data_IF_765065642815
#
_entry.id   IF_765065642815
#
_cell.length_a   1.000
_cell.length_b   1.000
_cell.length_c   1.000
_cell.angle_alpha   90.00
_cell.angle_beta   90.00
_cell.angle_gamma   90.00
#
_symmetry.space_group_name_H-M   'P 1'
#
loop_
_entity.id
_entity.type
_entity.pdbx_description
1 polymer ?
#
# COMPACT_ATOMS: atom_id res chain seq x y z
N UNK A 1 -4.14 -24.13 7.50
CA UNK A 1 -2.97 -24.96 7.63
C UNK A 1 -2.23 -23.69 6.22
N UNK A 2 -0.80 -23.69 6.06
CA UNK A 2 -0.31 -22.89 5.29
C UNK A 2 -0.47 -23.99 4.01
N UNK A 3 -0.58 -23.97 1.96
CA UNK A 3 -0.08 -24.78 1.75
C UNK A 3 1.06 -24.77 1.23
N UNK A 4 2.25 -25.56 0.82
CA UNK A 4 3.45 -26.09 0.14
C UNK A 4 3.32 -24.41 -1.18
N UNK A 5 2.37 -24.80 -1.77
CA UNK A 5 2.08 -24.02 -3.04
C UNK A 5 2.33 -22.43 -2.86
N UNK A 6 1.99 -22.13 -1.58
CA UNK A 6 1.60 -20.78 -1.54
C UNK A 6 3.64 -20.49 -0.55
N UNK A 7 4.11 -21.20 -0.23
CA UNK A 7 5.12 -20.93 0.70
C UNK A 7 6.69 -21.29 -0.45
N UNK A 8 6.74 -21.96 -1.45
CA UNK A 8 7.50 -22.13 -2.01
C UNK A 8 8.16 -21.26 -2.76
N UNK A 9 7.27 -20.38 -3.43
CA UNK A 9 7.74 -19.03 -3.94
C UNK A 9 8.22 -18.03 -3.26
N UNK A 10 7.63 -17.93 -1.52
CA UNK A 10 8.35 -16.81 -0.69
C UNK A 10 9.22 -17.29 -0.22
N UNK A 11 9.96 -18.53 -0.65
CA UNK A 11 11.48 -19.12 0.13
C UNK A 11 12.70 -18.21 -0.06
N UNK A 12 12.58 -18.07 -1.79
CA UNK A 12 13.71 -16.81 -2.39
C UNK A 12 13.85 -15.51 -1.32
N UNK A 13 12.70 -14.73 -1.44
CA UNK A 13 12.30 -14.14 -0.62
C UNK A 13 12.65 -13.80 0.99
N UNK A 14 12.51 -15.15 1.50
CA UNK A 14 12.56 -15.42 2.87
C UNK A 14 14.11 -15.30 3.18
N UNK A 15 14.96 -15.81 2.16
CA UNK A 15 16.40 -15.66 2.60
C UNK A 15 16.96 -14.63 2.42
N UNK A 16 16.37 -13.76 1.39
CA UNK A 16 16.83 -12.45 1.02
C UNK A 16 16.22 -11.09 2.32
N UNK A 17 15.45 -12.15 3.33
CA UNK A 17 15.19 -10.98 4.11
C UNK A 17 14.11 -9.58 3.54
N UNK A 18 13.35 -10.31 2.33
CA UNK A 18 12.66 -8.98 1.47
C UNK A 18 10.80 -9.30 2.15
N UNK A 19 10.30 -10.42 3.03
CA UNK A 19 9.36 -10.56 3.62
C UNK A 19 9.19 -10.09 4.87
N UNK A 20 7.94 -9.79 5.09
CA UNK A 20 7.49 -8.47 6.31
C UNK A 20 7.72 -9.76 7.51
N UNK A 21 7.89 -9.43 8.87
CA UNK A 21 7.99 -10.19 10.11
C UNK A 21 7.26 -11.20 10.19
N UNK A 22 5.97 -10.83 10.29
CA UNK A 22 5.09 -11.90 10.44
C UNK A 22 4.90 -13.10 9.27
N UNK A 23 5.48 -12.58 8.15
CA UNK A 23 4.90 -13.79 7.65
C UNK A 23 6.46 -14.84 7.41
N UNK A 24 7.65 -14.01 8.05
CA UNK A 24 8.72 -14.78 8.02
C UNK A 24 8.57 -15.70 9.18
N UNK A 25 7.82 -15.46 10.05
CA UNK A 25 7.14 -16.79 11.75
C UNK A 25 6.60 -17.71 10.65
N UNK A 26 5.66 -17.10 10.02
CA UNK A 26 4.74 -18.44 9.61
C UNK A 26 5.37 -19.39 8.49
N UNK A 27 6.06 -19.11 8.06
CA UNK A 27 7.47 -19.31 6.66
C UNK A 27 8.10 -20.48 7.66
N UNK A 28 8.71 -19.60 8.62
CA UNK A 28 10.24 -21.07 9.69
C UNK A 28 9.14 -21.59 10.15
N UNK A 29 7.78 -21.70 10.93
CA UNK A 29 7.17 -22.59 11.75
C UNK A 29 7.04 -24.06 9.91
N UNK A 30 6.21 -23.18 9.24
CA UNK A 30 5.77 -24.28 8.01
C UNK A 30 7.08 -25.18 8.13
N UNK A 31 8.44 -24.74 7.55
CA UNK A 31 9.71 -25.63 6.75
C UNK A 31 10.27 -26.06 8.20
N UNK A 32 9.78 -26.02 9.24
CA UNK A 32 10.25 -26.79 10.33
C UNK A 32 9.28 -28.31 10.61
N UNK A 33 8.37 -27.80 10.25
CA UNK A 33 7.08 -28.81 10.06
C UNK A 33 7.01 -29.47 8.64
N UNK A 34 7.47 -28.80 7.56
CA UNK A 34 7.13 -29.82 6.20
C UNK A 34 8.87 -29.91 5.61
N UNK A 35 9.12 -31.63 5.32
CA UNK A 35 10.40 -31.85 5.09
C UNK A 35 10.13 -31.06 3.69
N UNK A 36 10.02 -31.30 2.05
CA UNK A 36 9.99 -30.83 1.45
C UNK A 36 10.18 -29.33 1.19
N UNK A 37 9.39 -28.64 1.69
CA UNK A 37 9.80 -26.86 2.17
C UNK A 37 10.74 -27.05 2.54
N UNK A 38 11.68 -27.83 4.01
CA UNK A 38 12.94 -27.99 4.14
C UNK A 38 13.81 -27.86 3.43
N UNK A 39 13.58 -29.37 2.91
CA UNK A 39 14.72 -29.31 1.99
C UNK A 39 14.83 -28.44 0.21
N UNK A 40 14.01 -27.91 0.06
CA UNK A 40 14.12 -26.59 -0.72
C UNK A 40 14.58 -25.51 -0.41
N UNK A 41 14.23 -25.40 1.00
CA UNK A 41 15.44 -24.12 1.88
C UNK A 41 16.42 -24.38 1.92
N UNK A 42 16.93 -25.33 2.08
CA UNK A 42 17.85 -25.95 2.31
C UNK A 42 19.04 -25.76 0.76
N UNK A 43 18.24 -26.13 -0.35
CA UNK A 43 19.23 -26.00 -1.28
C UNK A 43 19.34 -24.72 -1.75
N UNK A 44 18.24 -23.84 -1.60
CA UNK A 44 18.47 -22.42 -1.79
C UNK A 44 19.30 -21.44 -0.91
N UNK A 45 19.52 -21.89 0.59
CA UNK A 45 20.79 -21.68 1.02
C UNK A 45 22.07 -22.14 0.35
N UNK A 46 22.21 -23.30 0.20
CA UNK A 46 23.45 -23.77 -0.59
C UNK A 46 23.96 -22.78 -1.73
N UNK A 47 23.19 -22.92 -2.56
CA UNK A 47 23.11 -21.61 -4.12
C UNK A 47 23.24 -20.30 -3.34
N UNK A 48 22.70 -19.79 -2.41
CA UNK A 48 23.11 -18.18 -1.98
C UNK A 48 24.30 -18.39 -1.43
N UNK A 49 24.88 -19.23 -0.51
CA UNK A 49 26.39 -19.75 -0.48
C UNK A 49 27.44 -19.87 -0.91
N UNK A 50 27.26 -20.72 -2.30
CA UNK A 50 27.76 -20.90 -3.19
C UNK A 50 28.13 -19.81 -3.97
N UNK A 51 27.29 -18.87 -4.27
CA UNK A 51 26.99 -17.68 -4.53
C UNK A 51 28.35 -16.26 -3.88
N UNK A 52 28.11 -16.31 -2.78
CA UNK A 52 28.98 -15.57 -1.70
C UNK A 52 30.49 -15.92 -1.88
N UNK A 53 30.75 -16.65 -2.02
CA UNK A 53 31.90 -17.52 -2.54
C UNK A 53 32.69 -16.95 -3.20
N UNK A 54 32.17 -16.41 -4.53
CA UNK A 54 32.58 -15.68 -5.86
C UNK A 54 33.90 -14.44 -5.63
N UNK A 55 34.12 -14.48 -5.91
CA UNK A 55 35.55 -13.54 -5.90
C UNK A 55 35.09 -12.11 -5.78
N UNK A 56 35.18 -11.52 -4.47
CA UNK A 56 35.04 -10.07 -4.51
C UNK A 56 35.34 -9.12 -5.38
N UNK A 57 34.78 -8.44 -5.55
CA UNK A 57 35.43 -7.24 -7.00
C UNK A 57 36.08 -6.55 -6.19
N UNK A 58 37.00 -6.51 -6.42
CA UNK A 58 37.76 -5.41 -6.20
C UNK A 58 37.25 -3.71 -5.99
N UNK A 59 37.14 -3.14 -4.91
CA UNK A 59 36.16 -1.91 -4.67
C UNK A 59 37.47 -0.72 -4.62
N UNK A 60 37.56 0.33 -5.58
CA UNK A 60 38.59 1.52 -6.10
C UNK A 60 38.46 2.27 -4.21
N UNK A 61 40.07 2.81 -3.90
CA UNK A 61 40.45 2.86 -2.57
C UNK A 61 39.15 4.25 -2.12
N UNK A 62 38.82 5.02 -3.32
CA UNK A 62 38.37 6.65 -3.18
C UNK A 62 35.99 5.85 -3.38
N UNK A 63 35.71 4.39 -2.92
CA UNK A 63 34.55 4.31 -3.43
C UNK A 63 33.63 4.52 -1.81
N UNK A 64 34.12 4.10 -1.31
CA UNK A 64 33.59 4.60 0.31
C UNK A 64 33.80 6.09 0.31
N UNK A 65 34.47 6.42 0.71
CA UNK A 65 34.61 8.09 0.63
C UNK A 65 33.41 8.97 -0.27
N UNK A 66 33.23 8.42 -1.33
CA UNK A 66 32.50 9.34 -2.26
C UNK A 66 30.96 8.62 -1.95
N UNK A 67 30.72 7.34 -1.63
CA UNK A 67 29.32 7.18 -1.26
C UNK A 67 28.67 8.10 0.12
N UNK A 68 29.78 8.06 1.41
CA UNK A 68 29.64 8.89 2.44
C UNK A 68 29.74 10.32 1.82
N UNK A 69 30.09 10.80 0.99
CA UNK A 69 29.86 12.52 0.74
C UNK A 69 28.80 12.79 0.20
N UNK A 70 28.22 11.61 -0.56
CA UNK A 70 27.00 11.72 -1.49
C UNK A 70 25.59 11.51 -0.38
N UNK A 71 25.64 10.27 0.91
CA UNK A 71 24.89 10.26 1.71
C UNK A 71 24.67 11.28 2.33
N UNK A 72 25.68 12.25 2.70
CA UNK A 72 25.64 12.95 3.76
C UNK A 72 25.45 14.28 3.31
N UNK A 73 25.38 14.77 2.02
CA UNK A 73 24.99 15.50 1.17
C UNK A 73 23.36 15.50 0.69
N UNK A 74 22.67 13.89 1.06
CA UNK A 74 21.29 13.73 0.83
C UNK A 74 20.77 14.20 1.90
N UNK A 75 21.67 13.76 3.40
CA UNK A 75 20.90 13.86 4.69
C UNK A 75 20.61 15.54 4.78
N UNK A 76 22.00 16.26 4.46
CA UNK A 76 22.03 17.76 4.74
C UNK A 76 20.91 18.68 3.62
N UNK A 77 20.55 17.87 2.46
CA UNK A 77 19.61 18.33 1.76
C UNK A 77 18.45 18.37 2.54
N UNK A 78 18.11 17.39 3.06
CA UNK A 78 16.71 17.06 3.45
C UNK A 78 16.39 17.71 5.05
N UNK A 79 17.26 17.28 5.72
CA UNK A 79 17.33 18.69 6.42
C UNK A 79 16.79 20.46 5.87
N UNK A 80 17.50 20.67 5.30
CA UNK A 80 17.50 21.85 4.95
C UNK A 80 15.54 22.12 4.24
N UNK A 81 15.17 21.12 3.62
CA UNK A 81 13.87 21.03 3.12
C UNK A 81 12.94 21.01 4.11
N UNK A 82 13.14 20.42 5.21
CA UNK A 82 12.54 20.36 6.41
C UNK A 82 12.66 21.32 7.07
N UNK A 83 13.78 22.52 7.30
CA UNK A 83 13.87 23.65 7.63
C UNK A 83 13.12 24.64 7.34
N UNK A 84 12.82 24.48 5.41
CA UNK A 84 11.90 25.67 4.90
C UNK A 84 10.57 25.21 5.04
N UNK A 85 10.30 23.90 5.15
CA UNK A 85 8.99 23.43 5.53
C UNK A 85 8.55 23.86 6.36
N UNK A 86 8.88 23.71 7.54
CA UNK A 86 8.70 24.76 9.17
C UNK A 86 8.79 25.95 8.96
N UNK A 87 9.66 26.74 8.38
CA UNK A 87 9.65 28.33 8.48
C UNK A 87 8.52 28.69 7.02
N UNK A 88 7.31 27.45 5.99
CA UNK A 88 6.65 28.35 6.08
C UNK A 88 5.49 28.03 6.39
N UNK A 89 5.08 26.40 7.19
CA UNK A 89 4.49 25.70 8.12
C UNK A 89 3.92 27.12 9.30
N UNK A 90 4.77 27.72 9.95
CA UNK A 90 4.83 29.15 10.67
C UNK A 90 3.94 30.38 10.19
N UNK A 91 4.46 30.36 8.82
CA UNK A 91 3.80 31.60 8.89
C UNK A 91 2.43 31.40 8.11
N UNK A 92 2.07 30.32 8.04
CA UNK A 92 0.42 29.59 7.58
C UNK A 92 0.07 29.70 8.47
N UNK A 93 0.52 29.02 9.84
CA UNK A 93 0.08 28.88 11.28
C UNK A 93 -0.16 30.14 11.86
N UNK A 94 0.44 31.39 11.65
CA UNK A 94 0.22 33.01 11.78
C UNK A 94 -0.83 33.69 11.12
N UNK A 95 -1.01 33.21 9.75
CA UNK A 95 -2.04 33.18 9.28
C UNK A 95 -3.79 32.63 9.66
N UNK A 96 -3.66 31.59 9.48
CA UNK A 96 -4.41 31.09 10.16
C UNK A 96 -5.23 31.02 11.25
N UNK A 97 -4.41 31.38 12.05
CA UNK A 97 -4.70 31.94 13.66
C UNK A 97 -5.48 33.50 13.38
N UNK A 98 -5.05 34.37 12.70
CA UNK A 98 -6.01 35.68 12.16
C UNK A 98 -6.80 35.68 11.40
N UNK A 99 -7.10 34.52 10.75
CA UNK A 99 -8.29 34.01 9.79
C UNK A 99 -9.34 33.51 10.85
N UNK A 100 -8.31 32.59 11.98
CA UNK A 100 -9.86 32.20 12.81
C UNK A 100 -10.31 32.83 14.05
N UNK A 101 -9.22 33.59 14.38
CA UNK A 101 -9.87 35.11 14.95
C UNK A 101 -10.75 35.91 14.59
N UNK A 102 -10.52 36.45 12.95
CA UNK A 102 -11.34 36.67 12.11
C UNK A 102 -12.89 36.02 11.99
N UNK A 103 -13.14 34.59 12.02
CA UNK A 103 -13.95 34.00 11.80
C UNK A 103 -14.42 33.58 13.19
N UNK A 104 -13.72 33.90 14.33
CA UNK A 104 -14.32 33.11 16.00
C UNK A 104 -15.52 34.91 15.83
N UNK A 105 -14.94 35.87 15.47
CA UNK A 105 -15.77 37.49 15.61
C UNK A 105 -17.07 37.48 14.76
N UNK A 106 -16.56 36.78 13.47
CA UNK A 106 -17.61 36.81 12.48
C UNK A 106 -18.78 35.83 12.23
N UNK A 107 -18.42 34.32 13.36
CA UNK A 107 -19.13 33.05 13.58
C UNK A 107 -19.83 33.69 14.50
N UNK A 108 -20.70 34.61 15.45
CA UNK A 108 -21.20 34.81 16.65
C UNK A 108 -22.76 34.73 15.99
N UNK A 109 -23.11 34.95 14.92
CA UNK A 109 -24.32 35.47 14.21
C UNK A 109 -24.58 34.90 12.57
N UNK A 110 -23.84 35.04 12.40
CA UNK A 110 -24.10 34.23 10.41
C UNK A 110 -24.07 33.16 10.31
N UNK A 111 -23.25 32.02 10.77
CA UNK A 111 -23.23 31.12 11.24
C UNK A 111 -24.48 29.82 11.64
N UNK A 112 -25.08 30.72 12.43
CA UNK A 112 -26.56 30.09 13.50
C UNK A 112 -27.38 30.01 12.45
N UNK A 113 -27.43 31.47 11.45
CA UNK A 113 -28.67 31.69 10.49
C UNK A 113 -28.54 30.75 9.03
N UNK A 114 -26.96 30.73 8.79
CA UNK A 114 -26.43 29.77 7.69
C UNK A 114 -27.04 28.42 8.35
N UNK A 115 -26.60 27.60 9.33
CA UNK A 115 -26.76 26.08 9.48
C UNK A 115 -28.38 26.50 10.08
N UNK A 116 -29.17 27.06 10.71
CA UNK A 116 -30.52 27.07 10.85
C UNK A 116 -31.29 26.97 9.41
N UNK A 117 -31.32 27.99 8.31
CA UNK A 117 -31.69 27.89 6.96
C UNK A 117 -31.31 26.39 6.17
N UNK A 118 -30.36 25.80 6.32
CA UNK A 118 -30.00 24.58 5.71
C UNK A 118 -30.60 23.52 6.59
N UNK A 119 -31.00 23.38 7.62
CA UNK A 119 -31.42 21.92 8.33
C UNK A 119 -33.42 22.79 8.12
N UNK A 120 -33.56 23.74 7.53
CA UNK A 120 -35.09 24.02 7.15
C UNK A 120 -35.32 23.56 5.65
N UNK A 121 -34.08 24.18 5.49
CA UNK A 121 -34.51 23.49 3.47
C UNK A 121 -34.41 22.06 3.53
N UNK A 122 -33.73 21.47 4.18
CA UNK A 122 -33.04 19.69 3.94
C UNK A 122 -34.25 19.01 4.66
N UNK A 123 -35.27 19.42 6.17
CA UNK A 123 -36.26 19.23 6.58
C UNK A 123 -37.04 19.33 5.61
N UNK A 124 -37.67 20.64 5.00
CA UNK A 124 -39.00 20.50 4.31
C UNK A 124 -38.74 20.21 2.70
N UNK A 125 -37.70 19.87 2.44
CA UNK A 125 -37.31 18.66 1.24
C UNK A 125 -37.56 16.94 1.85
N UNK A 126 -37.05 17.06 2.52
CA UNK A 126 -37.56 15.21 3.13
C UNK A 126 -38.91 15.39 3.53
N UNK A 127 -39.48 16.30 4.00
CA UNK A 127 -41.08 16.23 4.11
C UNK A 127 -41.97 16.43 2.51
N UNK A 128 -41.10 16.87 2.10
CA UNK A 128 -41.65 16.61 -0.04
C UNK A 128 -41.57 15.74 -0.48
N UNK A 129 -40.66 15.00 0.04
CA UNK A 129 -39.82 13.73 -1.23
C UNK A 129 -40.33 12.62 -0.44
N UNK A 130 -41.11 12.38 0.70
CA UNK A 130 -41.82 11.07 1.21
C UNK A 130 -43.17 11.09 0.49
N UNK A 131 -43.59 10.21 -0.29
CA UNK A 131 -44.72 9.68 -0.56
C UNK A 131 -44.73 8.62 0.33
N UNK A 132 -46.37 8.55 0.95
CA UNK A 132 -47.09 7.64 1.61
C UNK A 132 -46.42 5.87 1.72
N UNK A 133 -45.53 5.96 2.66
CA UNK A 133 -45.23 4.41 3.11
C UNK A 133 -45.69 3.65 3.91
N UNK A 134 -47.41 3.93 4.04
CA UNK A 134 -48.17 3.06 4.62
C UNK A 134 -49.43 2.54 3.92
N UNK A 135 -49.11 1.15 3.59
CA UNK A 135 -49.74 -0.23 3.33
C UNK A 135 -49.25 -1.26 3.56
N UNK A 136 -49.76 -1.91 4.51
CA UNK A 136 -49.23 -3.13 4.66
C UNK A 136 -49.49 -5.11 3.74
N UNK A 137 -49.22 -5.50 3.94
CA UNK A 137 -49.27 -6.84 3.17
C UNK A 137 -50.08 -7.53 2.61
N UNK A 138 -50.26 -8.41 1.17
CA UNK A 138 -50.84 -9.48 1.14
C UNK A 138 -49.84 -10.47 0.65
N UNK A 139 -50.53 -11.50 1.23
CA UNK A 139 -49.45 -13.07 1.07
C UNK A 139 -49.72 -13.68 -0.15
N UNK A 140 -49.22 -14.42 -1.29
CA UNK A 140 -49.25 -15.90 -1.20
C UNK A 140 -47.70 -16.75 -1.63
N UNK A 141 -47.91 -18.12 -1.57
CA UNK A 141 -46.50 -18.87 -1.01
C UNK A 141 -46.43 -19.72 -2.54
N UNK A 142 -44.97 -19.92 -1.88
CA UNK A 142 -44.00 -21.25 -2.18
C UNK A 142 -44.32 -21.99 -3.44
N UNK A 143 -43.90 -22.84 -4.51
CA UNK A 143 -42.42 -23.50 -3.99
C UNK A 143 -41.26 -23.85 -4.88
N UNK A 144 -40.12 -24.28 -4.09
CA UNK A 144 -39.10 -25.36 -4.98
C UNK A 144 -38.28 -25.51 -5.86
N UNK A 145 -37.08 -25.40 -5.91
CA UNK A 145 -36.16 -26.46 -6.38
C UNK A 145 -34.75 -25.66 -7.68
N UNK A 146 -33.89 -26.40 -8.34
CA UNK A 146 -33.01 -26.02 -9.39
C UNK A 146 -32.40 -25.00 -9.40
N UNK A 147 -31.25 -25.01 -9.70
CA UNK A 147 -30.53 -26.07 -10.37
C UNK A 147 -28.72 -25.40 -9.93
N UNK A 148 -28.26 -26.33 -9.55
CA UNK A 148 -26.59 -26.41 -9.93
C UNK A 148 -26.22 -26.28 -11.02
N UNK A 149 -25.10 -25.70 -11.97
CA UNK A 149 -24.66 -25.88 -13.12
C UNK A 149 -23.09 -25.02 -12.88
N UNK A 150 -22.02 -25.62 -12.62
CA UNK A 150 -20.80 -25.26 -12.97
C UNK A 150 -20.55 -24.91 -14.61
N UNK A 151 -20.12 -23.66 -14.32
CA UNK A 151 -19.97 -23.19 -15.78
C UNK A 151 -17.89 -23.04 -15.59
N UNK A 152 -17.17 -23.66 -15.66
CA UNK A 152 -15.76 -23.36 -15.91
C UNK A 152 -15.75 -22.68 -17.27
N UNK A 153 -15.76 -21.57 -17.72
CA UNK A 153 -15.24 -20.82 -19.20
C UNK A 153 -13.84 -20.17 -18.93
N UNK A 154 -12.51 -20.62 -19.02
CA UNK A 154 -11.53 -19.88 -19.70
C UNK A 154 -11.73 -18.27 -19.87
N UNK A 155 -10.71 -17.78 -18.86
CA UNK A 155 -10.14 -16.85 -19.63
C UNK A 155 -8.39 -17.36 -19.45
N UNK A 156 -8.07 -16.88 -21.03
CA UNK A 156 -6.75 -17.08 -21.20
C UNK A 156 -6.32 -15.67 -20.96
N UNK A 157 -5.46 -15.26 -19.37
CA UNK A 157 -4.86 -13.92 -19.34
C UNK A 157 -3.47 -14.06 -20.14
N UNK A 158 -3.69 -13.60 -21.61
CA UNK A 158 -2.25 -13.01 -22.18
C UNK A 158 -1.49 -11.91 -21.33
N UNK A 159 -0.07 -12.62 -20.76
CA UNK A 159 0.63 -11.75 -20.32
C UNK A 159 1.13 -11.38 -21.18
N UNK A 160 1.24 -10.32 -21.78
CA UNK A 160 2.21 -8.98 -22.85
C UNK A 160 3.53 -9.21 -21.93
N UNK A 161 4.60 -9.78 -22.58
CA UNK A 161 5.35 -9.46 -22.17
C UNK A 161 6.20 -8.10 -23.53
N UNK A 162 6.29 -7.02 -22.26
CA UNK A 162 6.74 -6.04 -22.87
C UNK A 162 8.69 -6.11 -23.24
N UNK A 163 8.78 -6.21 -24.30
CA UNK A 163 10.19 -6.82 -24.73
C UNK A 163 10.94 -5.42 -24.47
N UNK A 164 12.19 -6.26 -24.23
CA UNK A 164 13.46 -5.27 -24.08
C UNK A 164 14.36 -4.11 -25.28
N UNK A 165 13.39 -2.85 -24.71
CA UNK A 165 14.53 -2.05 -25.63
C UNK A 165 15.14 -1.20 -24.74
N UNK A 166 16.06 -1.76 -23.81
CA UNK A 166 17.53 -0.70 -23.76
C UNK A 166 18.58 -1.41 -22.62
N UNK A 167 19.40 -1.94 -24.03
CA UNK A 167 20.48 -2.50 -23.82
C UNK A 167 21.17 -2.06 -24.96
N UNK A 168 21.52 -1.19 -25.43
CA UNK A 168 22.47 -0.69 -26.80
C UNK A 168 23.10 0.58 -25.63
N UNK A 169 23.67 0.66 -24.55
CA UNK A 169 25.00 1.30 -24.43
C UNK A 169 26.01 1.19 -23.02
N UNK A 170 26.17 0.23 -23.54
CA UNK A 170 27.96 -0.32 -22.30
C UNK A 170 28.72 -1.15 -23.04
N UNK A 171 28.75 -1.17 -24.34
CA UNK A 171 30.03 -2.01 -25.07
C UNK A 171 30.43 -1.00 -25.92
N UNK A 172 31.46 0.01 -25.47
CA UNK A 172 32.29 0.50 -27.03
C UNK A 172 32.93 1.91 -25.86
N UNK A 173 34.06 1.68 -25.03
CA UNK A 173 35.28 2.68 -25.27
C UNK A 173 36.06 2.19 -23.81
#
# INVERSE_FOLDING_TARGET
MLKCEDIRPQLSAYIDREVPLWEAQMLRWHIRSCHECAFEYMLLMDTSEAMKSLVSVAVPDNFLSEVMTKASMMAVYERKKLNLFQRAMRHVEARFARLKYIFYVFRGKATVYATTLMTLVVVGYFISAMPKIFTPPLSKPHPMLVKAEVNCSKEIISVEFVTSERLRYIQGR
#
